data_IF_445296455010
#
_entry.id   IF_445296455010
#
_cell.length_a   1.000
_cell.length_b   1.000
_cell.length_c   1.000
_cell.angle_alpha   90.00
_cell.angle_beta   90.00
_cell.angle_gamma   90.00
#
_symmetry.space_group_name_H-M   'P 1'
#
loop_
_entity.id
_entity.type
_entity.pdbx_description
1 polymer ?
#
# COMPACT_ATOMS: atom_id res chain seq x y z
N UNK A 1 18.10 -3.72 0.29
CA UNK A 1 16.94 -3.44 -0.08
C UNK A 1 15.57 -4.12 0.12
N UNK A 2 15.85 -5.71 -0.70
CA UNK A 2 14.46 -6.58 -0.43
C UNK A 2 14.35 -7.13 1.24
N UNK A 3 15.36 -6.78 1.91
CA UNK A 3 15.15 -7.89 3.46
C UNK A 3 14.25 -6.32 4.08
N UNK A 4 14.66 -4.86 3.85
CA UNK A 4 13.94 -3.81 4.80
C UNK A 4 12.53 -3.39 4.18
N UNK A 5 12.49 -3.82 2.47
CA UNK A 5 11.02 -3.78 1.94
C UNK A 5 10.48 -5.43 2.71
N UNK A 6 11.00 -5.90 2.84
CA UNK A 6 10.16 -7.11 3.80
C UNK A 6 9.90 -6.92 4.78
N UNK A 7 10.74 -6.46 5.59
CA UNK A 7 10.24 -6.44 7.29
C UNK A 7 9.26 -5.26 7.58
N UNK A 8 9.10 -3.97 6.62
CA UNK A 8 8.50 -3.36 6.99
C UNK A 8 7.08 -3.94 6.38
N UNK A 9 7.02 -4.71 5.26
CA UNK A 9 5.83 -5.47 4.51
C UNK A 9 5.32 -6.26 6.04
N UNK A 10 6.19 -7.10 6.57
CA UNK A 10 5.98 -7.62 7.58
C UNK A 10 5.09 -7.08 9.02
N UNK A 11 5.72 -5.68 9.60
CA UNK A 11 5.88 -5.04 10.31
C UNK A 11 4.08 -4.84 10.48
N UNK A 12 3.24 -4.37 8.89
CA UNK A 12 1.76 -4.17 8.52
C UNK A 12 0.59 -4.80 9.52
N UNK A 13 0.90 -6.61 9.48
CA UNK A 13 0.33 -7.40 10.46
C UNK A 13 0.02 -6.56 11.47
N UNK A 14 1.30 -6.42 12.38
CA UNK A 14 1.23 -5.77 13.92
C UNK A 14 0.55 -4.20 13.42
N UNK A 15 0.75 -3.19 12.58
CA UNK A 15 0.44 -2.12 12.70
C UNK A 15 0.07 -1.89 11.37
N UNK A 16 -1.30 -1.71 10.36
CA UNK A 16 -1.46 -1.55 9.60
C UNK A 16 -1.41 -0.02 9.19
N UNK A 17 -1.12 0.63 10.15
CA UNK A 17 -1.40 2.26 9.67
C UNK A 17 -0.23 3.03 10.72
N UNK A 18 0.86 2.53 10.23
CA UNK A 18 2.21 3.08 10.72
C UNK A 18 2.30 4.96 10.09
N UNK A 19 2.61 5.94 11.31
CA UNK A 19 2.41 7.06 11.02
C UNK A 19 3.23 7.82 9.86
N UNK A 20 4.14 6.76 9.01
CA UNK A 20 4.75 7.40 7.82
C UNK A 20 4.13 6.82 6.68
N UNK A 21 2.21 6.24 6.63
CA UNK A 21 1.45 6.67 5.72
C UNK A 21 1.08 7.39 5.30
N UNK A 22 0.44 7.89 4.12
CA UNK A 22 -0.60 8.33 3.88
C UNK A 22 -2.17 7.60 3.17
N UNK A 23 -3.20 8.69 3.29
CA UNK A 23 -4.30 7.92 2.50
C UNK A 23 -4.00 8.24 1.21
N UNK A 24 -4.43 7.12 0.35
CA UNK A 24 -4.93 7.89 -0.88
C UNK A 24 -6.27 7.60 -1.33
N UNK A 25 -6.59 8.74 -1.68
CA UNK A 25 -8.32 9.00 -2.42
C UNK A 25 -8.24 7.52 -3.77
N UNK A 26 -9.32 6.90 -3.60
CA UNK A 26 -9.54 5.92 -4.42
C UNK A 26 -11.10 6.06 -4.99
N UNK A 27 -11.85 5.61 -5.80
CA UNK A 27 -12.87 5.09 -6.25
C UNK A 27 -13.74 4.36 -5.41
N UNK A 28 -12.54 2.96 -4.85
CA UNK A 28 -12.78 1.72 -4.10
C UNK A 28 -13.28 2.35 -2.91
N UNK A 29 -14.10 2.70 -2.15
CA UNK A 29 -14.69 2.90 -0.90
C UNK A 29 -14.74 1.32 -0.05
N UNK A 30 -14.49 0.49 -0.29
CA UNK A 30 -14.51 -0.16 0.23
C UNK A 30 -13.50 -1.26 1.33
N UNK A 31 -11.74 -0.18 0.64
CA UNK A 31 -10.88 -0.94 1.13
C UNK A 31 -10.05 0.68 1.35
N UNK A 32 -9.66 0.55 2.20
CA UNK A 32 -8.56 1.89 2.41
C UNK A 32 -6.99 2.01 2.37
N UNK A 33 -7.20 2.50 0.67
CA UNK A 33 -5.97 2.16 0.70
C UNK A 33 -4.62 3.36 0.78
N UNK A 34 -3.92 2.70 1.20
CA UNK A 34 -2.15 3.59 1.97
C UNK A 34 -1.42 3.42 0.99
N UNK A 35 -0.34 4.29 0.81
CA UNK A 35 1.11 4.53 1.04
C UNK A 35 1.97 4.73 1.93
N UNK A 36 2.84 3.62 1.86
CA UNK A 36 3.62 3.50 3.41
C UNK A 36 5.39 4.06 1.83
N UNK A 37 6.25 4.78 2.69
CA UNK A 37 6.83 5.69 2.07
C UNK A 37 8.58 4.36 2.55
N UNK A 38 9.40 3.81 1.95
CA UNK A 38 10.62 3.41 2.35
C UNK A 38 11.85 3.28 1.28
N UNK A 39 12.42 4.43 2.16
CA UNK A 39 13.46 5.61 1.17
C UNK A 39 13.57 5.78 -0.22
N UNK A 40 13.78 4.95 -1.27
CA UNK A 40 13.60 4.49 -2.81
C UNK A 40 12.09 4.40 -3.14
N UNK A 41 11.65 3.40 -2.63
CA UNK A 41 10.68 2.91 -2.64
C UNK A 41 8.87 3.33 -2.13
N UNK A 42 8.25 2.75 -3.09
CA UNK A 42 7.04 3.24 -2.27
C UNK A 42 6.16 1.57 -2.42
N UNK A 43 5.23 1.54 -1.43
CA UNK A 43 4.78 0.82 -0.83
C UNK A 43 3.34 0.75 -1.03
N UNK A 44 2.33 0.34 -2.14
CA UNK A 44 0.71 0.26 -2.23
C UNK A 44 0.32 -0.63 -1.47
N UNK A 45 -0.38 -0.65 -0.51
CA UNK A 45 -1.61 -1.47 0.45
C UNK A 45 -2.66 -1.30 0.32
N UNK A 46 -3.41 -2.05 0.79
CA UNK A 46 -4.91 -1.92 0.77
C UNK A 46 -5.09 -2.95 2.75
N UNK A 47 -6.16 -1.95 3.65
CA UNK A 47 -6.47 -3.03 4.68
C UNK A 47 -7.57 -2.86 4.41
N UNK A 48 -7.91 -4.29 4.85
CA UNK A 48 -9.54 -4.67 4.62
C UNK A 48 -10.11 -4.60 6.21
N UNK A 49 -10.44 -4.18 7.11
CA UNK A 49 -10.90 -3.71 8.62
C UNK A 49 -11.88 -5.13 8.68
N UNK A 50 -12.77 -5.61 7.22
CA UNK A 50 -13.80 -6.60 7.57
C UNK A 50 -12.97 -7.66 7.42
N UNK A 51 -11.96 -8.43 7.21
CA UNK A 51 -11.27 -9.89 6.83
C UNK A 51 -9.85 -9.61 7.78
N UNK A 52 -9.35 -8.45 8.71
CA UNK A 52 -8.47 -8.16 9.17
C UNK A 52 -7.20 -8.27 8.32
N UNK A 53 -7.46 -7.97 7.56
CA UNK A 53 -6.49 -8.00 6.18
C UNK A 53 -5.33 -7.01 5.08
N UNK A 54 -3.87 -7.20 5.70
CA UNK A 54 -3.31 -5.90 4.84
C UNK A 54 -3.02 -6.91 3.19
N UNK A 55 -3.40 -6.25 2.04
CA UNK A 55 -2.78 -6.82 1.00
C UNK A 55 -1.71 -5.55 0.46
N UNK A 56 -1.03 -6.21 -0.14
CA UNK A 56 0.27 -5.33 -0.79
C UNK A 56 0.39 -5.49 -2.43
N UNK A 57 -0.50 -4.93 -3.21
CA UNK A 57 -0.22 -4.65 -4.73
C UNK A 57 0.75 -4.19 -5.42
N UNK A 58 1.32 -3.45 -4.88
CA UNK A 58 2.57 -2.76 -5.46
C UNK A 58 3.88 -2.29 -5.17
N UNK A 59 4.91 -2.79 -5.69
CA UNK A 59 6.25 -2.09 -5.03
C UNK A 59 6.85 -1.42 -5.95
N UNK A 60 6.83 -0.05 -5.59
CA UNK A 60 7.49 0.58 -7.27
C UNK A 60 8.93 1.82 -6.58
N UNK A 61 10.11 1.37 -7.11
CA UNK A 61 10.97 2.41 -7.07
C UNK A 61 10.84 4.09 -7.86
N UNK A 62 11.16 4.92 -6.97
CA UNK A 62 10.88 6.72 -7.50
C UNK A 62 11.76 6.75 -8.47
N UNK A 63 10.85 7.41 -9.15
CA UNK A 63 10.81 8.81 -10.30
C UNK A 63 9.71 9.43 -9.57
N UNK A 64 9.42 10.26 -10.63
CA UNK A 64 7.96 10.94 -9.96
C UNK A 64 7.18 10.18 -10.43
N UNK A 65 5.93 9.76 -10.74
CA UNK A 65 4.59 8.77 -10.88
C UNK A 65 3.31 9.36 -10.61
N UNK A 66 2.45 10.03 -11.26
CA UNK A 66 1.52 9.99 -10.82
C UNK A 66 0.42 8.94 -11.29
N UNK A 67 -0.34 9.02 -10.02
CA UNK A 67 -0.99 7.56 -9.43
C UNK A 67 -2.11 7.60 -10.32
N UNK A 68 -2.23 8.09 -11.65
CA UNK A 68 -3.50 7.03 -12.30
C UNK A 68 -4.06 5.85 -12.34
N UNK A 69 -3.25 4.61 -12.50
CA UNK A 69 -3.57 4.13 -12.39
C UNK A 69 -3.83 3.22 -11.06
N UNK A 70 -4.21 4.04 -10.06
CA UNK A 70 -4.43 3.30 -9.13
C UNK A 70 -5.51 2.15 -8.88
N UNK A 71 -6.84 3.04 -9.57
CA UNK A 71 -8.13 2.08 -9.72
C UNK A 71 -7.43 0.99 -10.59
N UNK A 72 -6.76 0.68 -11.30
CA UNK A 72 -6.52 -0.13 -12.48
C UNK A 72 -6.04 -1.05 -12.10
N UNK A 73 -4.90 -1.07 -10.54
CA UNK A 73 -4.51 -1.65 -9.82
C UNK A 73 -5.76 -2.47 -9.17
N UNK A 74 -6.56 -1.80 -8.59
CA UNK A 74 -7.55 -1.91 -7.49
C UNK A 74 -8.22 -3.23 -8.03
N UNK A 75 -8.90 -2.91 -9.67
CA UNK A 75 -9.77 -3.84 -9.66
C UNK A 75 -8.73 -5.35 -10.33
N UNK A 76 -7.75 -5.60 -10.22
CA UNK A 76 -7.14 -6.47 -10.21
C UNK A 76 -7.07 -7.84 -9.02
N UNK A 77 -8.20 -7.03 -7.93
CA UNK A 77 -8.33 -7.47 -6.49
C UNK A 77 -9.44 -8.43 -6.16
N UNK A 78 -9.98 -8.15 -7.58
CA UNK A 78 -11.71 -9.11 -7.20
C UNK A 78 -11.62 -10.38 -7.48
#
# INVERSE_FOLDING_TARGET
MRQRVKRSIDALQDDPRPARTNLLETTQTVLEVRRLRLDDWRVLYAVNEELKQVQVFAIRQRPPYDYADLDDLLGEME
#
